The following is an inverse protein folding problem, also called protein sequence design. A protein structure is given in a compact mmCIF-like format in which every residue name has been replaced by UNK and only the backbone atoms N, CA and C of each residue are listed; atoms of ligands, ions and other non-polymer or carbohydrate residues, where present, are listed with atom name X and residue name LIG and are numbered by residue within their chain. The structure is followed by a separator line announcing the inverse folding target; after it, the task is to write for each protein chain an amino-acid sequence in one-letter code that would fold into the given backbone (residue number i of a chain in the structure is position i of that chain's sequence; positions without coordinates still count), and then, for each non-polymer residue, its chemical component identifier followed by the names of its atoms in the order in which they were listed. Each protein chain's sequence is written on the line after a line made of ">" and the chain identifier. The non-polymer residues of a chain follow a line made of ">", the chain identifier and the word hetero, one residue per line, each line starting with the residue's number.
data_IF_412167433733
#
_entry.id   IF_412167433733
#
_cell.length_a   1.000
_cell.length_b   1.000
_cell.length_c   1.000
_cell.angle_alpha   90.00
_cell.angle_beta   90.00
_cell.angle_gamma   90.00
#
_symmetry.space_group_name_H-M   'P 1'
#
loop_
_entity.id
_entity.type
_entity.pdbx_description
1 polymer ?
#
# COMPACT_ATOMS: atom_id res chain seq x y z
N UNK A 1 29.66 22.34 -40.44
CA UNK A 1 28.97 22.09 -39.27
C UNK A 1 28.30 20.72 -39.25
N UNK A 2 28.63 19.77 -38.84
CA UNK A 2 27.81 17.91 -38.55
C UNK A 2 27.42 18.29 -37.34
N UNK A 3 26.17 18.23 -36.86
CA UNK A 3 26.05 17.94 -35.13
C UNK A 3 25.80 16.81 -34.93
N UNK A 4 26.45 16.26 -33.95
CA UNK A 4 26.59 14.88 -33.68
C UNK A 4 25.18 14.20 -32.90
N UNK A 5 24.72 13.90 -33.34
CA UNK A 5 23.68 13.32 -32.71
C UNK A 5 23.66 11.71 -32.00
N UNK A 6 24.14 12.11 -30.49
CA UNK A 6 24.39 11.57 -29.24
C UNK A 6 22.72 10.24 -28.76
N UNK A 7 23.43 9.34 -29.71
CA UNK A 7 22.76 8.50 -29.13
C UNK A 7 22.52 8.11 -27.55
N UNK A 8 22.21 8.13 -26.67
CA UNK A 8 22.17 7.69 -25.71
C UNK A 8 21.86 5.88 -26.04
N UNK A 9 22.93 5.30 -25.17
CA UNK A 9 22.75 3.75 -25.16
C UNK A 9 21.68 3.34 -24.12
N UNK A 10 20.89 2.44 -25.11
CA UNK A 10 19.74 1.88 -24.14
C UNK A 10 20.44 1.24 -23.13
N UNK A 11 20.47 1.64 -21.64
CA UNK A 11 20.94 0.51 -20.68
C UNK A 11 19.86 -0.90 -20.77
N UNK A 12 20.71 -1.63 -21.70
CA UNK A 12 19.88 -3.09 -21.03
C UNK A 12 20.83 -3.45 -19.82
N UNK A 13 19.95 -3.94 -19.21
CA UNK A 13 20.48 -4.11 -17.71
C UNK A 13 20.84 -5.87 -17.96
N UNK A 14 22.36 -5.81 -17.88
CA UNK A 14 22.96 -7.38 -18.20
C UNK A 14 22.25 -8.66 -17.38
N UNK A 15 21.69 -9.63 -17.75
CA UNK A 15 21.60 -10.55 -16.94
C UNK A 15 22.76 -11.19 -16.22
N UNK A 16 23.77 -10.71 -16.14
CA UNK A 16 24.59 -11.38 -15.35
C UNK A 16 25.03 -10.79 -13.76
N UNK A 17 23.99 -9.45 -14.00
CA UNK A 17 24.04 -8.99 -12.28
C UNK A 17 23.15 -9.45 -11.41
N UNK A 18 22.22 -10.49 -11.58
CA UNK A 18 21.36 -11.26 -10.76
C UNK A 18 22.44 -12.59 -9.89
N UNK A 19 21.86 -12.04 -8.79
CA UNK A 19 22.35 -13.34 -7.81
C UNK A 19 21.98 -14.59 -8.10
N UNK A 20 22.77 -15.90 -8.26
CA UNK A 20 22.30 -17.07 -8.97
C UNK A 20 21.24 -17.91 -7.92
N UNK A 21 21.20 -17.15 -6.62
CA UNK A 21 20.18 -17.83 -6.02
C UNK A 21 19.09 -16.85 -5.22
N UNK A 22 18.73 -15.53 -6.50
CA UNK A 22 17.84 -15.10 -6.49
C UNK A 22 16.59 -15.36 -7.24
N UNK A 23 15.36 -15.83 -7.05
CA UNK A 23 14.63 -16.08 -8.39
C UNK A 23 13.67 -14.67 -8.07
N UNK A 24 14.07 -13.76 -9.55
CA UNK A 24 13.10 -12.95 -9.89
C UNK A 24 11.79 -13.28 -9.70
N UNK A 25 10.86 -12.75 -9.02
CA UNK A 25 9.31 -13.43 -9.12
C UNK A 25 8.52 -12.05 -9.86
N UNK A 26 7.37 -12.40 -10.61
CA UNK A 26 6.99 -11.47 -11.60
C UNK A 26 6.34 -10.25 -10.64
N UNK A 27 6.08 -9.68 -11.23
CA UNK A 27 4.74 -8.57 -10.12
C UNK A 27 3.09 -9.34 -10.58
N UNK A 28 2.78 -10.41 -11.17
CA UNK A 28 2.23 -10.85 -11.05
C UNK A 28 1.90 -11.91 -9.67
N UNK A 29 3.14 -12.57 -9.31
CA UNK A 29 2.88 -13.51 -8.64
C UNK A 29 3.06 -12.63 -7.06
N UNK A 30 3.43 -11.91 -6.79
CA UNK A 30 3.60 -11.01 -5.25
C UNK A 30 3.87 -9.60 -5.72
N UNK A 31 2.35 -8.69 -5.01
CA UNK A 31 2.38 -7.02 -5.31
C UNK A 31 3.19 -6.49 -4.13
N UNK A 32 3.81 -5.21 -3.88
CA UNK A 32 4.46 -4.86 -3.03
C UNK A 32 4.29 -3.12 -3.16
N UNK A 33 3.86 -2.58 -2.28
CA UNK A 33 3.23 -1.19 -1.94
C UNK A 33 3.73 -0.94 -0.71
N UNK A 34 4.61 0.39 -0.65
CA UNK A 34 4.75 1.39 -0.03
C UNK A 34 4.08 2.76 -0.12
N UNK A 35 4.01 3.40 0.99
CA UNK A 35 3.63 4.66 1.09
C UNK A 35 4.06 6.02 2.46
N UNK A 36 3.90 6.37 2.34
CA UNK A 36 4.65 7.58 3.34
C UNK A 36 3.86 8.67 3.39
N UNK A 37 3.32 9.31 4.51
CA UNK A 37 2.25 10.39 4.79
C UNK A 37 2.70 11.16 5.80
N UNK A 38 3.20 12.75 5.70
CA UNK A 38 3.41 14.05 6.01
C UNK A 38 2.18 13.68 7.38
N UNK A 39 2.62 13.81 9.03
CA UNK A 39 1.72 13.96 9.83
C UNK A 39 0.96 15.46 9.79
N UNK A 40 1.97 16.35 9.83
CA UNK A 40 1.46 17.60 9.64
C UNK A 40 0.55 18.13 8.53
N UNK A 41 0.59 17.18 7.16
CA UNK A 41 -0.47 17.48 6.30
C UNK A 41 -1.67 16.57 6.64
N UNK A 42 -1.43 15.32 7.30
CA UNK A 42 -2.51 15.17 7.67
C UNK A 42 -3.59 15.78 8.41
N UNK A 43 -2.95 16.42 9.90
CA UNK A 43 -3.47 17.07 10.84
C UNK A 43 -4.39 18.48 9.93
N UNK A 44 -3.66 19.30 9.28
CA UNK A 44 -4.31 20.41 8.28
C UNK A 44 -5.51 19.65 7.68
N UNK A 45 -5.01 18.82 6.77
CA UNK A 45 -6.49 18.04 6.47
C UNK A 45 -7.32 17.83 6.99
N UNK A 46 -8.00 17.45 7.77
CA UNK A 46 -8.52 16.45 9.22
C UNK A 46 -9.15 18.14 9.48
N UNK A 47 -7.93 19.16 9.80
CA UNK A 47 -8.50 20.53 10.73
C UNK A 47 -9.51 21.83 9.54
N UNK A 48 -9.10 21.45 8.41
CA UNK A 48 -9.72 22.13 7.20
C UNK A 48 -10.93 21.59 6.40
N UNK A 49 -10.60 20.22 6.30
CA UNK A 49 -12.21 19.37 5.51
C UNK A 49 -12.72 18.40 6.50
N UNK A 50 -13.28 18.79 7.46
CA UNK A 50 -14.54 18.03 8.37
C UNK A 50 -14.71 16.54 7.72
N UNK A 51 -15.15 16.61 6.55
CA UNK A 51 -16.02 15.29 5.48
C UNK A 51 -14.81 14.38 4.82
N UNK A 52 -13.34 14.75 5.35
CA UNK A 52 -12.23 14.10 4.39
C UNK A 52 -12.11 12.98 5.77
N UNK A 53 -12.46 13.25 6.70
CA UNK A 53 -12.52 11.76 7.55
C UNK A 53 -13.38 10.77 7.25
N UNK A 54 -14.94 11.19 7.49
CA UNK A 54 -16.11 10.11 6.93
C UNK A 54 -15.64 9.44 5.49
N UNK A 55 -15.27 10.43 4.97
CA UNK A 55 -15.02 9.47 3.10
C UNK A 55 -14.17 8.57 2.82
N UNK A 56 -12.92 8.78 3.85
CA UNK A 56 -11.29 8.32 3.52
C UNK A 56 -11.39 7.09 4.84
N UNK A 57 -12.22 7.14 5.97
CA UNK A 57 -11.92 5.96 6.98
C UNK A 57 -13.24 5.70 7.27
N UNK A 58 -13.73 4.55 8.12
CA UNK A 58 -14.46 3.84 8.51
C UNK A 58 -14.89 4.79 10.07
N UNK A 59 -16.29 4.22 10.38
CA UNK A 59 -16.20 4.32 11.70
C UNK A 59 -15.69 3.93 12.76
N UNK A 60 -15.09 2.97 12.16
CA UNK A 60 -14.04 2.23 13.69
C UNK A 60 -13.09 2.27 13.38
N UNK A 61 -12.60 2.93 12.24
CA UNK A 61 -11.18 3.51 12.30
C UNK A 61 -10.86 4.82 12.59
N UNK A 62 -12.47 5.51 12.46
CA UNK A 62 -12.16 7.19 12.98
C UNK A 62 -12.66 7.27 14.85
N UNK A 63 -13.33 6.05 15.04
CA UNK A 63 -13.36 5.86 16.60
C UNK A 63 -11.98 5.23 17.44
N UNK A 64 -11.08 4.57 16.47
CA UNK A 64 -9.63 3.89 17.10
C UNK A 64 -8.71 5.02 16.86
N UNK A 65 -9.15 5.89 16.14
CA UNK A 65 -7.87 7.06 15.85
C UNK A 65 -8.06 8.14 16.93
N UNK A 66 -8.82 8.40 16.94
CA UNK A 66 -10.05 9.52 17.88
C UNK A 66 -9.31 8.68 19.41
N UNK A 67 -9.14 7.90 19.83
CA UNK A 67 -9.26 7.45 20.99
C UNK A 67 -7.60 7.78 21.28
N UNK A 68 -6.87 7.87 20.74
CA UNK A 68 -5.45 7.93 20.53
C UNK A 68 -4.89 9.17 21.68
N UNK A 69 -3.67 9.65 22.15
CA UNK A 69 -3.23 11.21 22.53
C UNK A 69 -2.79 11.83 21.48
N UNK A 70 -2.78 11.55 20.18
CA UNK A 70 -2.10 12.30 19.25
C UNK A 70 -2.91 11.21 18.08
N UNK A 71 -4.17 11.92 17.48
CA UNK A 71 -5.08 10.95 16.38
C UNK A 71 -4.71 11.78 15.15
N UNK A 72 -3.79 12.32 14.85
CA UNK A 72 -3.45 12.93 13.70
C UNK A 72 -2.24 11.27 13.13
N UNK A 73 -1.55 10.93 13.75
CA UNK A 73 -0.75 10.08 13.54
C UNK A 73 -0.99 8.56 13.12
N UNK A 74 -2.36 8.25 13.58
CA UNK A 74 -2.88 7.42 13.27
C UNK A 74 -3.81 7.20 12.27
N UNK A 75 -4.40 8.36 12.09
CA UNK A 75 -5.00 9.11 11.08
C UNK A 75 -4.29 8.79 9.44
N UNK A 76 -2.84 9.27 9.71
CA UNK A 76 -1.78 9.07 8.54
C UNK A 76 -1.52 7.83 8.70
N UNK A 77 -1.00 7.30 9.52
CA UNK A 77 -0.53 5.74 9.27
C UNK A 77 -1.78 4.81 8.86
N UNK A 78 -2.87 5.32 8.77
CA UNK A 78 -4.30 4.46 8.26
C UNK A 78 -4.24 4.68 6.75
N UNK A 79 -4.38 5.97 6.47
CA UNK A 79 -4.35 6.66 5.27
C UNK A 79 -2.90 5.96 4.52
N UNK A 80 -1.73 6.12 4.89
CA UNK A 80 -0.51 5.78 4.18
C UNK A 80 -0.81 3.74 3.75
N UNK A 81 -1.49 2.95 4.86
CA UNK A 81 -1.97 1.89 4.99
C UNK A 81 -3.13 1.80 3.81
N UNK A 82 -3.50 2.64 3.25
CA UNK A 82 -5.05 2.03 2.19
C UNK A 82 -3.81 2.01 1.02
N UNK A 83 -3.42 3.50 1.13
CA UNK A 83 -2.35 3.86 -0.01
C UNK A 83 -1.29 2.93 -0.22
N UNK A 84 -1.26 2.27 0.78
CA UNK A 84 0.10 1.02 0.41
C UNK A 84 -0.50 -0.53 -0.27
N UNK A 85 -1.95 -0.25 0.43
CA UNK A 85 -2.25 -1.65 -0.36
C UNK A 85 -2.87 -1.64 -1.51
N UNK A 86 -3.72 -0.39 -2.24
CA UNK A 86 -3.61 -0.05 -3.48
C UNK A 86 -2.44 -0.44 -4.32
N UNK A 87 -1.41 0.13 -4.02
CA UNK A 87 -0.15 0.14 -4.90
C UNK A 87 0.25 -1.12 -4.62
N UNK A 88 0.20 -2.28 -3.83
CA UNK A 88 0.16 -3.69 -3.56
C UNK A 88 -0.72 -4.24 -4.51
N UNK A 89 -1.67 -3.76 -5.07
CA UNK A 89 -2.78 -4.41 -5.87
C UNK A 89 -2.67 -4.31 -7.22
N UNK A 90 -1.33 -2.92 -7.59
CA UNK A 90 -1.62 -2.45 -8.93
C UNK A 90 -2.05 -1.86 -9.20
N UNK A 91 -3.22 -1.27 -8.86
CA UNK A 91 -4.55 -0.79 -9.32
C UNK A 91 -4.44 1.10 -8.85
N UNK A 92 -4.03 1.43 -8.02
CA UNK A 92 -4.07 2.75 -7.67
C UNK A 92 -5.46 3.42 -7.66
N UNK A 93 -6.24 4.19 -7.74
CA UNK A 93 -7.84 4.56 -7.86
C UNK A 93 -8.15 4.39 -9.06
N UNK A 94 -7.58 3.97 -10.05
CA UNK A 94 -8.12 4.05 -11.45
C UNK A 94 -9.33 2.96 -11.78
N UNK A 95 -9.40 1.65 -11.05
CA UNK A 95 -10.33 1.17 -11.24
C UNK A 95 -11.11 0.80 -10.42
N UNK A 96 -11.74 1.95 -9.87
CA UNK A 96 -12.79 2.34 -9.77
C UNK A 96 -13.16 2.03 -7.68
N UNK A 97 -11.77 1.38 -7.62
CA UNK A 97 -11.56 0.87 -5.45
C UNK A 97 -11.69 2.40 -4.70
N UNK A 98 -12.60 2.58 -4.21
CA UNK A 98 -12.73 3.71 -3.24
C UNK A 98 -11.84 3.20 -1.99
N UNK A 99 -10.95 4.15 -1.18
CA UNK A 99 -10.68 4.45 -0.13
C UNK A 99 -11.25 3.91 0.85
N UNK A 100 -12.41 3.79 0.66
CA UNK A 100 -13.28 3.58 2.21
C UNK A 100 -13.55 1.97 1.90
N UNK A 101 -12.92 1.26 0.58
CA UNK A 101 -13.00 -0.14 -0.09
C UNK A 101 -11.84 -1.08 1.04
N UNK A 102 -11.04 -0.28 1.43
CA UNK A 102 -9.75 -0.85 2.04
C UNK A 102 -9.69 -0.38 3.66
N UNK A 103 -10.24 -1.03 4.90
CA UNK A 103 -10.37 -0.98 6.13
C UNK A 103 -8.64 -1.54 6.63
N UNK A 104 -8.62 -0.96 7.85
CA UNK A 104 -6.90 -0.98 8.57
C UNK A 104 -7.93 -1.43 10.37
N UNK A 105 -7.89 -2.82 10.16
CA UNK A 105 -8.39 -3.14 11.32
C UNK A 105 -6.98 -3.77 12.20
N UNK A 106 -7.29 -4.13 13.58
CA UNK A 106 -5.85 -4.81 14.75
C UNK A 106 -6.90 -6.05 14.90
N UNK A 107 -6.25 -7.15 15.22
CA UNK A 107 -6.50 -8.28 16.02
C UNK A 107 -6.22 -7.84 17.09
N UNK A 108 -6.53 -9.14 18.17
CA UNK A 108 -6.64 -9.26 19.46
C UNK A 108 -4.83 -9.41 20.05
N UNK A 109 -4.10 -9.56 18.88
CA UNK A 109 -2.58 -8.96 19.68
C UNK A 109 -2.43 -7.77 18.75
N UNK A 110 -3.26 -6.79 18.38
CA UNK A 110 -2.95 -5.36 18.05
C UNK A 110 -2.28 -5.17 17.02
N UNK A 111 -2.02 -6.31 16.32
CA UNK A 111 -1.29 -6.49 15.20
C UNK A 111 -2.28 -5.99 13.57
N UNK A 112 -1.69 -5.03 13.23
CA UNK A 112 -2.76 -4.54 12.04
C UNK A 112 -2.82 -5.45 10.82
N UNK A 113 -4.01 -5.01 10.54
CA UNK A 113 -4.69 -6.34 9.32
C UNK A 113 -5.29 -5.50 8.43
N UNK A 114 -5.89 -5.87 7.16
CA UNK A 114 -6.50 -5.53 6.15
C UNK A 114 -7.70 -6.14 5.89
N UNK A 115 -8.97 -5.25 6.20
CA UNK A 115 -9.91 -5.86 5.22
C UNK A 115 -10.78 -5.33 3.95
N UNK A 116 -10.70 -6.17 3.23
CA UNK A 116 -11.15 -5.25 2.16
C UNK A 116 -12.36 -5.88 1.53
N UNK A 117 -13.09 -4.79 1.19
CA UNK A 117 -14.73 -4.51 1.07
C UNK A 117 -15.04 -4.01 -0.81
N UNK A 118 -16.44 -4.25 -0.76
CA UNK A 118 -16.57 -4.19 -2.55
C UNK A 118 -15.74 -4.42 -3.60
N UNK A 119 -15.39 -3.03 -4.69
CA UNK A 119 -14.67 -3.46 -5.63
C UNK A 119 -12.80 -3.53 -5.13
N UNK A 120 -12.61 -3.67 -4.14
CA UNK A 120 -11.42 -4.07 -3.62
C UNK A 120 -11.29 -5.31 -3.26
N UNK A 121 -12.48 -6.27 -2.87
CA UNK A 121 -12.30 -7.85 -2.69
C UNK A 121 -12.24 -8.21 -3.93
N UNK A 122 -13.44 -7.80 -4.80
CA UNK A 122 -13.33 -7.95 -6.13
C UNK A 122 -12.16 -8.20 -6.89
N UNK A 123 -11.32 -7.28 -7.04
CA UNK A 123 -10.00 -6.95 -7.30
C UNK A 123 -8.96 -7.79 -6.94
N UNK A 124 -8.95 -8.22 -5.74
CA UNK A 124 -8.29 -8.98 -4.70
C UNK A 124 -8.12 -10.33 -4.99
N UNK A 125 -9.95 -10.87 -5.30
CA UNK A 125 -9.81 -12.30 -5.98
C UNK A 125 -9.65 -12.45 -7.81
N UNK A 126 -9.88 -11.34 -8.00
CA UNK A 126 -9.51 -11.31 -9.41
C UNK A 126 -8.02 -11.55 -10.09
N UNK A 127 -7.13 -10.63 -9.20
CA UNK A 127 -5.76 -10.77 -8.92
C UNK A 127 -5.03 -12.29 -8.47
N UNK A 128 -6.37 -13.26 -7.67
CA UNK A 128 -6.05 -14.36 -6.92
C UNK A 128 -4.76 -14.28 -5.51
N UNK A 129 -5.06 -12.69 -5.10
CA UNK A 129 -4.71 -12.37 -3.71
C UNK A 129 -5.35 -13.25 -2.62
N UNK A 130 -4.54 -14.05 -1.60
CA UNK A 130 -4.69 -14.67 -0.43
C UNK A 130 -4.43 -14.60 0.50
N UNK A 131 -3.35 -13.61 0.34
CA UNK A 131 -2.72 -12.64 2.14
C UNK A 131 -2.30 -10.86 1.72
N UNK A 132 -2.77 -10.27 2.08
CA UNK A 132 -2.63 -8.72 2.50
C UNK A 132 -1.75 -8.10 3.61
N UNK A 133 -0.22 -9.12 4.40
CA UNK A 133 0.39 -8.44 4.76
C UNK A 133 0.91 -7.26 4.89
N UNK A 134 0.49 -6.60 6.50
CA UNK A 134 0.63 -5.04 6.23
C UNK A 134 1.50 -4.96 7.42
N UNK A 135 2.83 -3.67 7.33
CA UNK A 135 3.60 -3.26 8.20
C UNK A 135 3.46 -1.71 8.47
N UNK A 136 3.19 -1.39 9.71
CA UNK A 136 2.82 0.56 9.50
C UNK A 136 4.16 0.41 10.65
N UNK A 137 4.76 1.98 10.48
CA UNK A 137 5.49 2.91 11.12
C UNK A 137 5.28 4.35 11.44
N UNK A 138 5.74 5.07 12.00
CA UNK A 138 5.67 6.39 12.38
C UNK A 138 7.02 6.75 12.93
N UNK A 139 7.61 8.18 12.47
CA UNK A 139 8.09 9.03 13.49
C UNK A 139 6.92 10.45 13.82
N UNK A 140 8.05 11.38 14.38
CA UNK A 140 7.29 12.99 14.76
C UNK A 140 7.39 13.44 13.34
N UNK A 141 7.21 13.11 12.28
CA UNK A 141 7.38 14.05 11.20
C UNK A 141 5.70 13.35 9.91
N UNK A 142 6.11 11.67 9.89
CA UNK A 142 5.96 10.59 9.04
C UNK A 142 4.88 9.44 9.33
N UNK A 143 4.38 9.08 8.60
CA UNK A 143 3.41 7.79 8.71
C UNK A 143 4.23 6.70 7.60
N UNK A 144 4.65 5.46 7.80
CA UNK A 144 4.50 4.74 6.71
C UNK A 144 4.40 3.60 6.64
N UNK A 145 3.69 2.94 5.83
CA UNK A 145 2.96 1.88 5.54
C UNK A 145 3.69 0.71 4.20
N UNK A 146 3.41 -0.37 4.52
CA UNK A 146 4.04 -1.21 3.78
C UNK A 146 3.47 -2.40 3.52
N UNK A 147 2.76 -3.09 2.68
CA UNK A 147 1.65 -3.76 2.42
C UNK A 147 2.47 -4.59 0.98
N UNK A 148 2.03 -6.26 1.15
CA UNK A 148 2.31 -7.34 0.48
C UNK A 148 0.70 -7.54 -0.17
N UNK A 149 0.68 -7.89 -1.75
CA UNK A 149 -0.07 -9.07 -2.14
C UNK A 149 0.14 -9.93 -2.46
N UNK A 150 0.39 -11.03 -1.53
CA UNK A 150 0.39 -12.72 -2.06
C UNK A 150 -0.51 -13.33 -2.78
N UNK A 151 -0.36 -14.14 -3.63
CA UNK A 151 -1.76 -14.55 -4.71
C UNK A 151 -1.29 -16.21 -4.35
N UNK A 152 -1.76 -16.88 -4.75
CA UNK A 152 -1.74 -18.13 -4.82
C UNK A 152 -1.33 -18.94 -5.33
N UNK A 153 -0.32 -18.43 -6.39
CA UNK A 153 0.59 -19.14 -7.65
C UNK A 153 1.87 -18.44 -6.86
N UNK A 154 1.83 -17.52 -6.61
CA UNK A 154 3.22 -17.39 -5.90
C UNK A 154 3.72 -18.36 -4.48
N UNK A 155 2.61 -19.18 -3.60
CA UNK A 155 2.56 -19.94 -2.66
C UNK A 155 3.16 -21.07 -3.19
N UNK A 156 2.47 -21.52 -5.12
CA UNK A 156 2.95 -22.85 -5.44
C UNK A 156 3.82 -22.94 -5.90
N UNK A 157 4.59 -22.00 -6.72
CA UNK A 157 6.02 -21.53 -6.77
C UNK A 157 6.96 -21.71 -6.22
N UNK A 158 6.86 -21.54 -4.55
CA UNK A 158 7.48 -21.85 -3.69
C UNK A 158 8.03 -23.28 -2.94
N UNK A 159 6.94 -23.93 -3.55
CA UNK A 159 7.08 -25.49 -3.18
C UNK A 159 8.01 -26.37 -4.54
N UNK A 160 8.17 -26.17 -5.22
CA UNK A 160 9.18 -26.49 -6.44
C UNK A 160 10.26 -26.16 -6.19
#
# INVERSE_FOLDING_TARGET
>A
MEEANAQTPDAAVEEETVLPHVRMRSQEEVGLGVDIVEIARMKAILERTPSFKTKVFSEDECAYCESKGVPEIHFATRFAAKEAVLKALGTGFSEGIGVRDIEVVRNAKGKPMVVLYRRAKEVAAELGVIELPLSLSYTHTDAVACAMAITSDSVKAAEK
#
